data_IF_867391787129
#
_entry.id   IF_867391787129
#
_cell.length_a   1.000
_cell.length_b   1.000
_cell.length_c   1.000
_cell.angle_alpha   90.00
_cell.angle_beta   90.00
_cell.angle_gamma   90.00
#
_symmetry.space_group_name_H-M   'P 1'
#
loop_
_entity.id
_entity.type
_entity.pdbx_description
1 polymer ?
#
# COMPACT_ATOMS: atom_id res chain seq x y z
N UNK A 1 16.74 -19.21 -20.74
CA UNK A 1 17.96 -19.00 -19.62
C UNK A 1 17.85 -19.95 -18.08
N UNK A 2 19.08 -20.46 -17.74
CA UNK A 2 18.96 -21.04 -16.64
C UNK A 2 20.26 -20.36 -15.82
N UNK A 3 20.43 -19.21 -14.86
CA UNK A 3 21.15 -18.89 -14.51
C UNK A 3 20.59 -18.87 -12.96
N UNK A 4 21.56 -19.25 -12.32
CA UNK A 4 21.52 -19.37 -10.66
C UNK A 4 21.10 -18.07 -10.19
N UNK A 5 22.04 -17.28 -10.37
CA UNK A 5 21.56 -15.19 -10.18
C UNK A 5 19.86 -15.00 -10.09
N UNK A 6 19.41 -15.38 -11.18
CA UNK A 6 18.37 -14.76 -11.68
C UNK A 6 16.95 -15.69 -10.49
N UNK A 7 15.70 -15.21 -10.27
CA UNK A 7 15.05 -16.33 -9.26
C UNK A 7 13.74 -17.31 -10.48
N UNK A 8 13.31 -17.54 -10.06
CA UNK A 8 12.65 -19.12 -10.59
C UNK A 8 11.74 -18.57 -11.73
N UNK A 9 10.86 -17.16 -11.63
CA UNK A 9 9.91 -16.69 -11.78
C UNK A 9 10.36 -16.32 -13.72
N UNK A 10 11.91 -15.60 -13.05
CA UNK A 10 12.47 -15.06 -14.53
C UNK A 10 12.81 -15.59 -15.27
N UNK A 11 13.43 -16.91 -15.03
CA UNK A 11 14.14 -17.74 -15.59
C UNK A 11 12.88 -18.59 -16.36
N UNK A 12 11.79 -18.64 -16.11
CA UNK A 12 10.49 -19.13 -16.83
C UNK A 12 9.98 -18.13 -17.61
N UNK A 13 9.72 -16.77 -17.42
CA UNK A 13 9.59 -16.00 -18.23
C UNK A 13 10.43 -15.83 -19.52
N UNK A 14 11.68 -15.81 -19.12
CA UNK A 14 12.48 -15.64 -20.31
C UNK A 14 12.49 -17.18 -20.98
N UNK A 15 11.94 -18.21 -20.60
CA UNK A 15 12.12 -19.52 -21.22
C UNK A 15 10.33 -19.41 -21.84
N UNK A 16 10.11 -18.89 -21.34
CA UNK A 16 8.63 -18.97 -22.21
C UNK A 16 8.17 -18.11 -23.24
N UNK A 17 7.32 -18.90 -24.50
CA UNK A 17 6.94 -17.92 -25.54
C UNK A 17 5.97 -16.89 -24.96
N UNK A 18 5.82 -15.71 -26.01
CA UNK A 18 5.04 -14.97 -25.83
C UNK A 18 3.59 -15.21 -25.48
N UNK A 19 3.37 -16.58 -26.27
CA UNK A 19 1.49 -17.14 -25.91
C UNK A 19 1.91 -17.39 -24.51
N UNK A 20 2.82 -18.46 -24.48
CA UNK A 20 2.65 -18.50 -22.97
C UNK A 20 2.60 -17.55 -21.71
N UNK A 21 3.41 -16.81 -21.65
CA UNK A 21 3.33 -15.57 -21.09
C UNK A 21 2.09 -14.51 -20.79
N UNK A 22 1.43 -14.64 -22.21
CA UNK A 22 -0.14 -13.92 -22.17
C UNK A 22 -0.80 -15.08 -21.31
N UNK A 23 -1.00 -15.68 -21.12
CA UNK A 23 -1.72 -16.73 -20.45
C UNK A 23 -1.33 -16.97 -19.23
N UNK A 24 -0.23 -16.44 -18.60
CA UNK A 24 -0.17 -16.51 -17.24
C UNK A 24 -0.45 -14.94 -16.82
N UNK A 25 -1.15 -15.12 -15.14
CA UNK A 25 -1.19 -13.76 -14.50
C UNK A 25 0.45 -12.77 -14.33
N UNK A 26 1.17 -13.84 -13.62
CA UNK A 26 2.64 -13.80 -13.62
C UNK A 26 4.08 -13.73 -14.49
N UNK A 27 4.15 -14.38 -14.95
CA UNK A 27 5.05 -14.33 -16.21
C UNK A 27 5.48 -13.08 -16.76
N UNK A 28 4.32 -12.01 -17.35
CA UNK A 28 4.49 -10.91 -17.82
C UNK A 28 4.37 -9.48 -16.86
N UNK A 29 4.88 -9.93 -15.31
CA UNK A 29 4.94 -9.25 -14.52
C UNK A 29 6.14 -8.53 -14.95
N UNK A 30 6.17 -6.81 -14.70
CA UNK A 30 7.73 -6.03 -15.36
C UNK A 30 8.05 -5.98 -16.49
N UNK A 31 7.60 -6.71 -17.48
CA UNK A 31 7.79 -6.77 -18.77
C UNK A 31 6.81 -5.78 -20.24
N UNK A 32 7.49 -4.73 -20.63
CA UNK A 32 6.84 -3.72 -21.53
C UNK A 32 7.54 -4.15 -22.79
N UNK A 33 6.20 -4.91 -23.57
CA UNK A 33 5.79 -5.10 -24.90
C UNK A 33 6.55 -4.46 -25.68
N UNK A 34 5.96 -3.06 -25.67
CA UNK A 34 6.30 -1.86 -26.73
C UNK A 34 8.02 -1.59 -26.90
N UNK A 35 8.94 -1.68 -25.93
CA UNK A 35 10.44 -1.45 -25.69
C UNK A 35 11.00 -2.66 -25.64
N UNK A 36 10.21 -3.80 -25.67
CA UNK A 36 10.54 -5.33 -25.35
C UNK A 36 11.52 -4.77 -23.74
N UNK A 37 11.50 -4.71 -23.51
CA UNK A 37 12.40 -4.78 -21.91
C UNK A 37 11.35 -5.03 -20.33
N UNK A 38 12.56 -5.74 -19.58
CA UNK A 38 12.11 -5.87 -18.46
C UNK A 38 12.68 -4.84 -17.50
N UNK A 39 11.63 -4.80 -16.47
CA UNK A 39 11.80 -4.15 -15.20
C UNK A 39 12.43 -5.03 -13.74
N UNK A 40 13.74 -5.24 -13.49
CA UNK A 40 14.24 -5.90 -12.62
C UNK A 40 14.68 -5.43 -11.60
N UNK A 41 14.44 -6.22 -10.11
CA UNK A 41 14.69 -5.45 -9.45
C UNK A 41 16.32 -6.59 -9.10
N UNK A 42 17.88 -6.04 -8.71
CA UNK A 42 18.82 -6.58 -8.79
C UNK A 42 19.92 -6.17 -7.55
N UNK A 43 19.76 -7.47 -6.60
CA UNK A 43 21.01 -6.93 -5.82
C UNK A 43 22.48 -7.50 -6.40
N UNK A 44 23.38 -6.02 -6.08
CA UNK A 44 24.82 -5.94 -6.34
C UNK A 44 25.80 -5.73 -5.15
N UNK A 45 27.00 -6.06 -6.14
CA UNK A 45 28.12 -5.51 -4.92
C UNK A 45 28.89 -4.68 -6.02
N UNK A 46 29.59 -3.61 -5.42
CA UNK A 46 30.25 -2.59 -5.84
C UNK A 46 29.88 -1.83 -6.78
N UNK A 47 30.48 -0.96 -7.38
CA UNK A 47 29.90 -0.31 -8.52
C UNK A 47 28.72 -0.64 -9.19
N UNK A 48 27.82 0.43 -9.32
CA UNK A 48 26.88 0.30 -10.44
C UNK A 48 27.11 1.01 -11.65
N UNK A 49 28.48 1.93 -11.98
CA UNK A 49 28.55 2.19 -13.66
C UNK A 49 28.38 1.21 -14.36
N UNK A 50 29.03 0.11 -14.23
CA UNK A 50 29.07 -1.30 -15.43
C UNK A 50 27.65 -1.77 -15.69
N UNK A 51 27.06 -1.73 -14.26
CA UNK A 51 25.40 -1.90 -14.57
C UNK A 51 24.44 -1.00 -14.89
N UNK A 52 24.85 0.15 -14.94
CA UNK A 52 24.04 0.95 -15.42
C UNK A 52 24.35 1.15 -16.91
N UNK A 53 25.45 0.52 -17.56
CA UNK A 53 25.79 0.85 -19.46
C UNK A 53 24.90 -0.06 -20.05
N UNK A 54 24.62 -1.24 -19.47
CA UNK A 54 23.55 -2.30 -20.16
C UNK A 54 22.22 -1.84 -19.79
N UNK A 55 21.85 -0.52 -18.89
CA UNK A 55 20.71 -0.49 -18.61
C UNK A 55 19.90 0.79 -19.13
N UNK A 56 18.67 0.60 -19.12
CA UNK A 56 17.95 1.65 -19.86
C UNK A 56 17.89 3.22 -19.01
N UNK A 57 17.25 2.26 -17.75
CA UNK A 57 17.29 2.61 -16.66
C UNK A 57 17.55 2.70 -15.05
N UNK A 58 18.11 3.19 -14.86
CA UNK A 58 18.50 2.91 -13.07
C UNK A 58 17.97 4.06 -11.90
N UNK A 59 17.38 2.83 -10.63
CA UNK A 59 17.17 3.86 -9.98
C UNK A 59 17.63 2.85 -8.71
N UNK A 60 18.64 3.57 -7.88
CA UNK A 60 19.26 3.04 -7.08
C UNK A 60 18.26 2.96 -5.55
N UNK A 61 18.53 2.01 -4.53
CA UNK A 61 18.21 1.62 -3.75
C UNK A 61 19.25 1.62 -2.32
N UNK A 62 18.60 1.41 -1.39
CA UNK A 62 19.20 1.07 -0.44
C UNK A 62 20.15 -0.04 0.16
N UNK A 63 20.79 -0.52 0.81
CA UNK A 63 21.51 -1.73 1.25
C UNK A 63 21.91 -2.47 -0.56
N UNK A 64 22.26 -1.56 -1.35
CA UNK A 64 23.32 -2.47 -2.56
C UNK A 64 21.87 -3.15 -3.52
N UNK A 65 20.66 -2.58 -3.79
CA UNK A 65 19.78 -2.48 -4.62
C UNK A 65 19.51 -1.96 -5.68
N UNK A 66 19.24 -2.37 -6.72
CA UNK A 66 18.58 -1.28 -7.72
C UNK A 66 17.34 -1.79 -8.72
N UNK A 67 16.38 -1.25 -9.18
CA UNK A 67 15.58 -1.14 -10.07
C UNK A 67 16.24 -0.56 -11.43
N UNK A 68 16.50 -1.80 -11.85
CA UNK A 68 16.91 -1.90 -13.67
C UNK A 68 15.19 -1.96 -14.57
N UNK A 69 15.70 -1.15 -15.82
CA UNK A 69 14.71 -1.30 -17.23
C UNK A 69 15.90 -1.90 -17.88
N UNK A 70 15.92 -2.87 -18.30
CA UNK A 70 16.99 -3.43 -19.30
C UNK A 70 16.17 -4.29 -20.57
N UNK A 71 16.70 -4.54 -21.40
CA UNK A 71 16.34 -4.74 -22.71
C UNK A 71 16.32 -6.21 -22.42
N UNK A 72 15.14 -7.04 -23.53
CA UNK A 72 15.12 -8.46 -22.87
C UNK A 72 16.50 -9.30 -23.43
N UNK A 73 16.77 -8.78 -24.64
CA UNK A 73 17.80 -9.36 -24.95
C UNK A 73 19.82 -8.60 -23.98
N UNK A 74 20.01 -7.89 -23.24
CA UNK A 74 20.99 -8.05 -22.44
C UNK A 74 20.42 -9.09 -20.89
N UNK A 75 19.65 -9.16 -20.86
CA UNK A 75 19.00 -10.05 -19.17
C UNK A 75 20.27 -10.99 -18.82
N UNK A 76 20.91 -11.56 -19.91
CA UNK A 76 21.27 -13.10 -20.05
C UNK A 76 22.97 -12.44 -19.49
N UNK A 77 23.11 -11.17 -20.64
CA UNK A 77 24.80 -10.33 -20.19
C UNK A 77 24.58 -9.93 -18.75
N UNK A 78 24.09 -9.01 -18.25
CA UNK A 78 23.75 -8.29 -16.74
C UNK A 78 23.43 -9.88 -16.01
N UNK A 79 22.90 -10.76 -16.21
CA UNK A 79 23.52 -11.76 -15.02
C UNK A 79 24.60 -12.53 -14.87
N UNK A 80 25.41 -12.56 -16.08
CA UNK A 80 27.12 -12.20 -16.30
C UNK A 80 27.88 -12.01 -15.36
N UNK A 81 27.70 -10.61 -14.88
CA UNK A 81 28.31 -9.52 -14.45
C UNK A 81 28.76 -10.52 -12.82
N UNK A 82 30.03 -9.84 -13.11
CA UNK A 82 30.63 -10.90 -11.88
C UNK A 82 30.22 -10.11 -10.69
N UNK A 83 29.29 -8.32 -10.54
CA UNK A 83 28.98 -7.33 -9.54
C UNK A 83 27.54 -7.69 -8.93
N UNK A 84 26.72 -8.63 -10.07
CA UNK A 84 25.39 -8.86 -9.79
C UNK A 84 25.40 -10.24 -8.72
N UNK A 85 24.45 -9.72 -7.78
CA UNK A 85 24.53 -11.44 -7.08
C UNK A 85 23.29 -11.84 -7.17
N UNK A 86 21.93 -11.07 -7.37
CA UNK A 86 20.84 -11.58 -7.59
C UNK A 86 20.10 -11.04 -8.75
N UNK A 87 19.22 -11.33 -9.28
CA UNK A 87 17.96 -10.52 -10.15
C UNK A 87 16.98 -11.36 -9.74
N UNK A 88 15.71 -10.82 -9.56
CA UNK A 88 14.31 -10.91 -9.66
C UNK A 88 13.25 -10.38 -10.79
N UNK A 89 12.36 -10.56 -10.89
CA UNK A 89 11.67 -9.72 -11.73
C UNK A 89 10.46 -9.15 -10.05
N UNK A 90 9.77 -8.37 -10.47
CA UNK A 90 8.87 -7.19 -9.82
C UNK A 90 7.28 -8.42 -9.38
N UNK A 91 6.90 -9.01 -8.53
CA UNK A 91 6.02 -9.70 -8.34
C UNK A 91 4.76 -8.77 -8.16
N UNK A 92 3.49 -9.55 -8.66
CA UNK A 92 1.93 -8.62 -8.62
C UNK A 92 1.78 -8.97 -7.05
N UNK A 93 1.44 -7.78 -6.35
CA UNK A 93 1.64 -7.72 -4.75
C UNK A 93 -0.75 -7.79 -4.54
N UNK A 94 -1.00 -8.84 -3.73
CA UNK A 94 -2.39 -8.89 -3.82
C UNK A 94 -3.14 -8.65 -2.57
N UNK A 95 -3.92 -8.18 -2.45
CA UNK A 95 -4.41 -7.94 -1.08
C UNK A 95 -5.03 -9.19 -0.69
N UNK A 96 -4.62 -10.55 -0.48
CA UNK A 96 -4.69 -11.74 0.55
C UNK A 96 -5.03 -11.94 2.19
N UNK A 97 -6.01 -11.02 2.42
CA UNK A 97 -6.97 -10.70 3.64
C UNK A 97 -7.32 -12.13 4.46
N UNK A 98 -8.24 -13.39 3.83
CA UNK A 98 -8.33 -14.14 4.09
C UNK A 98 -7.30 -15.21 4.23
N UNK A 99 -6.27 -15.34 3.30
CA UNK A 99 -4.95 -15.94 3.16
C UNK A 99 -4.08 -15.54 4.49
N UNK A 100 -3.83 -14.56 4.59
CA UNK A 100 -2.65 -13.73 5.78
C UNK A 100 -3.94 -14.40 7.05
N UNK A 101 -4.88 -13.80 7.08
CA UNK A 101 -5.27 -14.05 8.74
C UNK A 101 -5.47 -15.84 8.94
N UNK A 102 -5.73 -16.63 8.07
CA UNK A 102 -5.58 -18.24 7.97
C UNK A 102 -4.07 -18.94 8.39
N UNK A 103 -3.28 -17.90 7.79
CA UNK A 103 -1.78 -18.46 7.87
C UNK A 103 -1.15 -17.87 8.94
N UNK A 104 -1.78 -16.78 9.51
CA UNK A 104 -0.94 -16.40 11.33
C UNK A 104 -2.44 -16.71 11.67
N UNK A 105 -2.83 -17.96 12.11
CA UNK A 105 -4.02 -18.16 12.85
C UNK A 105 -4.98 -17.54 13.51
N UNK A 106 -5.53 -16.25 12.89
CA UNK A 106 -6.19 -15.29 13.02
C UNK A 106 -7.27 -15.59 13.52
N UNK A 107 -8.12 -16.52 12.38
CA UNK A 107 -9.35 -17.29 12.23
C UNK A 107 -9.71 -17.76 13.51
N UNK A 108 -8.75 -18.65 14.11
CA UNK A 108 -8.77 -19.72 15.27
C UNK A 108 -9.58 -18.53 16.45
N UNK A 109 -8.60 -17.97 16.76
CA UNK A 109 -8.67 -16.76 17.57
C UNK A 109 -9.96 -16.12 18.02
N UNK A 110 -10.21 -15.86 16.32
CA UNK A 110 -11.42 -15.07 16.32
C UNK A 110 -12.77 -15.49 16.76
N UNK A 111 -13.06 -17.06 16.25
CA UNK A 111 -14.02 -17.91 16.76
C UNK A 111 -14.17 -18.53 18.48
N UNK A 112 -15.36 -18.69 18.84
CA UNK A 112 -15.70 -19.45 20.14
C UNK A 112 -14.76 -20.49 20.24
N UNK A 113 -14.14 -20.94 21.72
CA UNK A 113 -13.97 -20.10 22.72
C UNK A 113 -13.33 -18.56 22.83
N UNK A 114 -12.58 -18.72 22.13
CA UNK A 114 -11.80 -17.34 22.64
C UNK A 114 -12.31 -16.00 22.35
N UNK A 115 -13.01 -15.91 21.15
CA UNK A 115 -13.95 -14.72 20.61
C UNK A 115 -12.73 -13.15 20.68
N UNK A 116 -11.69 -13.33 20.57
CA UNK A 116 -10.59 -12.43 20.46
C UNK A 116 -11.32 -11.17 19.59
N UNK A 117 -11.57 -10.24 19.00
CA UNK A 117 -12.27 -9.34 18.40
C UNK A 117 -12.02 -8.38 18.09
N UNK A 118 -10.80 -8.13 18.92
CA UNK A 118 -10.41 -6.42 19.26
C UNK A 118 -11.38 -5.93 19.59
N UNK A 119 -12.05 -6.24 20.42
CA UNK A 119 -13.15 -5.19 21.42
C UNK A 119 -12.35 -4.46 22.66
N UNK A 120 -12.67 -3.05 22.63
CA UNK A 120 -12.14 -2.01 23.93
C UNK A 120 -10.45 -1.96 23.16
N UNK A 121 -9.90 -2.48 21.62
CA UNK A 121 -8.64 -1.91 21.45
C UNK A 121 -8.76 -0.82 20.32
N UNK A 122 -8.07 0.34 20.52
CA UNK A 122 -7.95 1.44 20.04
C UNK A 122 -6.62 1.19 18.93
N UNK A 123 -6.90 0.95 17.76
CA UNK A 123 -6.04 1.39 16.81
C UNK A 123 -5.49 2.63 15.65
N UNK A 124 -4.19 2.63 16.02
CA UNK A 124 -4.11 4.17 15.09
C UNK A 124 -3.44 3.47 13.44
N UNK A 125 -4.26 4.02 13.01
CA UNK A 125 -3.88 4.06 11.21
C UNK A 125 -3.20 5.47 10.96
N UNK A 126 -1.59 5.46 10.44
CA UNK A 126 -0.94 6.86 10.19
C UNK A 126 -1.11 6.75 8.51
N UNK A 127 -1.31 7.48 7.70
CA UNK A 127 -1.41 6.81 6.61
C UNK A 127 -1.40 7.44 5.42
N UNK A 128 -2.50 7.29 3.95
CA UNK A 128 -2.79 8.37 3.06
C UNK A 128 -4.20 8.89 3.63
N UNK A 129 -4.91 8.41 4.04
CA UNK A 129 -6.25 8.92 4.82
C UNK A 129 -7.18 7.00 4.79
N UNK A 130 -7.97 7.31 5.36
CA UNK A 130 -9.05 6.51 5.67
C UNK A 130 -10.36 6.91 4.70
N UNK A 131 -11.23 6.09 4.05
CA UNK A 131 -12.35 6.85 3.61
C UNK A 131 -13.39 6.12 4.38
N UNK A 132 -13.41 7.00 5.20
CA UNK A 132 -14.38 7.13 6.65
C UNK A 132 -15.93 6.42 6.25
N UNK A 133 -16.38 6.56 5.28
CA UNK A 133 -17.60 6.17 4.59
C UNK A 133 -17.76 4.34 4.30
N UNK A 134 -16.96 4.56 3.79
CA UNK A 134 -16.52 2.53 3.85
C UNK A 134 -17.55 2.05 4.86
N UNK A 135 -18.31 0.74 4.77
CA UNK A 135 -18.92 0.38 5.25
C UNK A 135 -18.00 -0.80 6.19
N UNK A 136 -17.05 -1.16 6.06
CA UNK A 136 -15.84 -1.85 6.53
C UNK A 136 -15.66 -1.27 8.38
N UNK A 137 -15.83 0.21 8.33
CA UNK A 137 -15.45 1.03 9.36
C UNK A 137 -16.78 1.67 10.46
N UNK A 138 -17.87 0.99 9.91
CA UNK A 138 -19.30 0.95 10.70
C UNK A 138 -19.48 0.08 11.59
N UNK A 139 -20.39 0.45 12.76
CA UNK A 139 -20.97 -0.78 13.90
C UNK A 139 -22.21 -0.91 12.81
N UNK A 140 -22.64 -2.03 13.99
CA UNK A 140 -24.20 -2.49 13.31
C UNK A 140 -25.13 -1.78 13.37
N UNK A 141 -25.41 -0.46 14.10
CA UNK A 141 -26.20 0.55 14.10
C UNK A 141 -26.49 1.46 13.02
N UNK A 142 -25.06 1.55 12.05
CA UNK A 142 -24.47 2.44 11.21
C UNK A 142 -23.62 3.63 11.10
N UNK A 143 -23.03 3.77 12.79
CA UNK A 143 -22.28 4.71 13.29
C UNK A 143 -20.93 4.32 12.83
N UNK A 144 -20.18 5.38 13.37
CA UNK A 144 -18.53 4.93 12.97
C UNK A 144 -17.66 4.39 13.95
N UNK A 145 -17.25 3.59 13.57
CA UNK A 145 -15.57 3.35 14.62
C UNK A 145 -14.28 4.03 14.81
N UNK A 146 -14.94 4.88 13.67
CA UNK A 146 -13.55 5.78 13.81
C UNK A 146 -13.84 6.30 15.10
N UNK A 147 -12.68 7.03 15.94
CA UNK A 147 -12.78 7.36 17.11
C UNK A 147 -12.36 9.02 17.34
N UNK A 148 -11.53 9.59 16.43
CA UNK A 148 -11.14 10.60 15.97
C UNK A 148 -9.90 10.86 14.49
N UNK A 149 -10.00 11.35 13.54
CA UNK A 149 -9.66 11.31 12.77
C UNK A 149 -8.49 12.79 12.29
N UNK A 150 -7.23 12.75 12.31
CA UNK A 150 -6.70 13.86 12.32
C UNK A 150 -6.32 13.86 10.86
N UNK A 151 -6.32 15.00 9.73
CA UNK A 151 -6.07 15.26 8.22
C UNK A 151 -5.21 16.22 8.86
N UNK A 152 -3.81 15.76 8.32
CA UNK A 152 -2.78 16.66 8.89
C UNK A 152 -2.86 17.54 7.04
N UNK A 153 -3.52 17.68 6.40
CA UNK A 153 -3.57 18.38 4.78
C UNK A 153 -4.44 19.50 4.94
N UNK A 154 -5.49 19.67 6.20
CA UNK A 154 -6.49 20.41 6.28
C UNK A 154 -6.01 21.37 6.56
N UNK A 155 -6.61 22.41 5.83
CA UNK A 155 -6.28 24.03 5.82
C UNK A 155 -6.97 24.54 7.47
N UNK A 156 -8.23 23.97 7.15
CA UNK A 156 -9.41 24.15 8.37
C UNK A 156 -10.48 25.66 7.52
N UNK A 157 -10.16 25.70 6.24
CA UNK A 157 -10.81 26.79 5.18
C UNK A 157 -11.35 25.87 3.76
N UNK A 158 -12.59 26.22 3.73
CA UNK A 158 -13.73 25.33 2.69
C UNK A 158 -13.30 26.51 2.08
N UNK A 159 -13.36 25.87 0.63
CA UNK A 159 -13.20 26.72 -0.11
C UNK A 159 -14.64 27.00 -1.17
N UNK A 160 -15.94 25.79 -0.64
CA UNK A 160 -16.52 26.12 -1.28
C UNK A 160 -18.02 26.49 -0.52
N UNK A 161 -17.82 27.24 0.50
CA UNK A 161 -19.03 28.10 1.01
C UNK A 161 -19.47 27.04 2.04
N UNK A 162 -19.08 26.02 2.64
CA UNK A 162 -19.21 25.20 3.66
C UNK A 162 -18.65 26.12 5.00
N UNK A 163 -19.83 26.46 6.04
CA UNK A 163 -19.54 26.83 7.21
C UNK A 163 -19.22 25.71 7.77
N UNK A 164 -17.81 24.98 8.26
CA UNK A 164 -17.60 23.83 9.30
C UNK A 164 -17.41 25.07 10.76
N UNK A 165 -17.87 24.34 12.12
CA UNK A 165 -17.27 24.41 13.24
C UNK A 165 -15.63 24.70 13.14
N UNK A 166 -14.92 25.63 13.81
CA UNK A 166 -13.54 25.84 13.79
C UNK A 166 -12.94 24.40 13.81
N UNK A 167 -12.61 24.02 12.99
CA UNK A 167 -11.90 22.49 12.95
C UNK A 167 -9.75 23.20 13.59
N UNK A 168 -9.86 22.71 14.51
CA UNK A 168 -8.65 22.92 14.99
C UNK A 168 -7.80 21.88 15.35
N UNK A 169 -6.43 21.52 14.79
CA UNK A 169 -5.71 20.34 15.17
C UNK A 169 -5.80 19.84 16.52
N UNK A 170 -5.65 18.80 16.97
CA UNK A 170 -5.75 18.01 18.14
C UNK A 170 -4.66 18.65 19.17
N UNK A 171 -4.91 18.66 20.40
CA UNK A 171 -3.94 19.73 21.33
C UNK A 171 -2.89 19.28 21.30
N UNK A 172 -2.01 20.30 21.50
CA UNK A 172 -0.74 20.28 21.61
C UNK A 172 0.32 20.08 20.17
N UNK A 173 -0.78 20.27 19.04
CA UNK A 173 -0.31 20.13 17.26
C UNK A 173 -0.60 21.87 16.70
N UNK A 174 -0.33 22.11 15.99
CA UNK A 174 -0.43 23.11 15.14
C UNK A 174 -0.57 22.91 13.64
N UNK A 175 -1.11 21.93 12.95
CA UNK A 175 -1.44 21.95 11.69
C UNK A 175 -2.75 21.20 11.52
N UNK A 176 -3.32 20.98 10.45
CA UNK A 176 -4.57 20.32 10.33
C UNK A 176 -5.56 20.46 10.56
N UNK A 177 -6.63 19.52 10.69
CA UNK A 177 -7.84 19.59 11.81
C UNK A 177 -8.35 17.90 11.73
N UNK A 178 -8.96 18.53 13.34
CA UNK A 178 -9.54 16.92 14.04
C UNK A 178 -10.99 16.81 13.43
N UNK A 179 -11.37 15.72 12.89
CA UNK A 179 -12.88 15.35 13.15
C UNK A 179 -13.09 14.35 14.02
N UNK A 180 -13.98 14.78 15.00
CA UNK A 180 -14.41 13.83 16.23
C UNK A 180 -15.25 12.40 15.27
N UNK A 181 -15.91 11.49 16.12
CA UNK A 181 -16.48 10.81 15.99
C UNK A 181 -17.56 11.18 15.59
N UNK A 182 -18.67 12.06 16.55
CA UNK A 182 -19.86 12.67 16.68
C UNK A 182 -19.72 13.58 14.87
N UNK A 183 -19.08 14.43 14.68
CA UNK A 183 -18.76 15.10 13.12
C UNK A 183 -18.78 14.02 12.35
N UNK A 184 -17.86 12.79 12.43
CA UNK A 184 -17.75 11.66 11.34
C UNK A 184 -19.77 11.27 11.13
N UNK A 185 -20.19 10.99 12.21
CA UNK A 185 -21.78 10.11 12.42
C UNK A 185 -22.29 10.85 12.29
N UNK A 186 -22.57 12.35 12.51
CA UNK A 186 -23.40 13.99 11.62
C UNK A 186 -22.84 13.36 9.74
N UNK A 187 -22.09 13.79 9.66
CA UNK A 187 -21.64 13.56 8.34
C UNK A 187 -22.32 12.18 7.59
N UNK A 188 -22.06 11.10 8.12
CA UNK A 188 -22.75 9.79 7.83
C UNK A 188 -24.19 10.06 7.58
N UNK A 189 -24.78 10.10 8.18
CA UNK A 189 -26.17 10.62 8.58
C UNK A 189 -27.09 11.54 7.55
N UNK A 190 -26.50 12.81 7.75
CA UNK A 190 -26.93 13.64 6.65
C UNK A 190 -26.44 14.03 5.44
N UNK A 191 -25.25 13.02 4.99
CA UNK A 191 -25.12 12.60 3.66
C UNK A 191 -23.73 13.56 3.38
N UNK A 192 -23.70 14.57 4.49
CA UNK A 192 -22.80 16.08 3.71
C UNK A 192 -21.26 15.42 4.22
N UNK A 193 -20.35 15.44 3.01
CA UNK A 193 -18.93 15.03 2.91
C UNK A 193 -18.18 15.58 3.78
N UNK A 194 -17.14 15.16 4.37
CA UNK A 194 -16.00 15.67 5.25
C UNK A 194 -15.10 15.87 3.73
N UNK A 195 -14.12 16.62 3.86
CA UNK A 195 -13.30 17.30 3.32
C UNK A 195 -12.13 15.60 3.08
N UNK A 196 -11.97 15.44 4.32
CA UNK A 196 -10.59 14.61 3.98
C UNK A 196 -11.53 13.13 3.12
N UNK A 197 -10.48 13.11 2.51
CA UNK A 197 -10.19 11.80 1.42
C UNK A 197 -9.00 11.21 1.21
N UNK A 198 -9.21 9.57 1.28
CA UNK A 198 -8.21 9.22 0.78
C UNK A 198 -8.29 8.49 -0.72
N UNK A 199 -7.01 9.54 -1.57
CA UNK A 199 -7.18 9.92 -2.81
C UNK A 199 -6.36 8.73 -3.23
N UNK A 200 -5.34 7.97 -2.14
CA UNK A 200 -4.73 6.35 -2.90
C UNK A 200 -5.19 5.44 -2.65
N UNK A 201 -6.13 5.54 -1.85
CA UNK A 201 -6.47 4.50 -1.35
C UNK A 201 -5.91 3.31 -0.53
N UNK A 202 -4.54 3.26 0.01
CA UNK A 202 -3.45 2.60 0.21
C UNK A 202 -4.18 2.64 2.26
N UNK A 203 -4.37 3.77 2.98
CA UNK A 203 -4.46 3.72 3.96
C UNK A 203 -5.77 3.26 4.77
N UNK A 204 -6.43 3.37 3.32
CA UNK A 204 -8.21 3.06 3.22
C UNK A 204 -8.28 1.08 3.35
N UNK A 205 -7.12 0.61 2.44
CA UNK A 205 -7.07 -1.12 2.47
C UNK A 205 -6.09 -1.32 3.84
N UNK A 206 -5.83 -0.36 3.83
CA UNK A 206 -4.61 -1.10 5.63
C UNK A 206 -5.46 -0.86 6.74
N UNK A 207 -6.39 -0.30 7.00
CA UNK A 207 -7.07 0.11 7.79
C UNK A 207 -8.18 -1.39 7.87
N UNK A 208 -8.53 -1.35 6.25
CA UNK A 208 -9.63 -2.61 6.16
C UNK A 208 -9.26 -3.93 6.96
N UNK A 209 -7.70 -4.02 6.47
CA UNK A 209 -7.15 -5.55 6.83
C UNK A 209 -6.78 -5.83 8.25
N UNK A 210 -6.41 -3.92 9.23
CA UNK A 210 -6.14 -4.40 10.29
C UNK A 210 -8.02 -4.20 11.57
N UNK A 211 -8.44 -3.44 10.86
CA UNK A 211 -9.93 -3.30 11.64
C UNK A 211 -11.09 -2.98 10.93
N UNK A 212 -11.07 -3.57 9.61
CA UNK A 212 -12.57 -3.57 9.03
C UNK A 212 -13.13 -4.45 9.23
N UNK A 213 -14.36 -5.31 8.92
CA UNK A 213 -15.56 -5.93 9.66
C UNK A 213 -14.90 -7.41 9.15
N UNK A 214 -14.35 -7.58 8.10
CA UNK A 214 -13.91 -9.05 8.23
C UNK A 214 -11.74 -8.88 8.27
N UNK A 215 -11.76 -7.79 9.26
CA UNK A 215 -9.99 -7.37 9.22
C UNK A 215 -10.03 -8.32 10.60
N UNK A 216 -8.48 -8.57 10.89
CA UNK A 216 -8.04 -8.68 12.20
C UNK A 216 -8.56 -8.57 13.74
N UNK A 217 -8.79 -7.09 13.81
CA UNK A 217 -9.20 -6.93 14.61
C UNK A 217 -10.88 -6.15 14.89
N UNK A 218 -11.73 -6.81 13.85
CA UNK A 218 -12.97 -6.61 13.45
C UNK A 218 -13.98 -5.52 14.41
N UNK A 219 -13.96 -5.57 16.03
CA UNK A 219 -14.50 -4.94 16.41
C UNK A 219 -13.74 -3.61 17.69
N UNK A 220 -12.24 -3.44 17.13
CA UNK A 220 -11.68 -2.45 17.82
C UNK A 220 -12.30 -1.13 17.26
N UNK A 221 -11.60 0.14 17.87
CA UNK A 221 -11.80 1.45 17.23
C UNK A 221 -10.42 1.77 16.57
N UNK A 222 -10.98 2.84 15.69
CA UNK A 222 -9.77 3.54 15.09
C UNK A 222 -9.63 4.99 15.62
N UNK A 223 -7.97 5.15 15.67
CA UNK A 223 -7.68 6.61 15.42
C UNK A 223 -6.89 6.55 13.81
N UNK A 224 -7.33 7.82 13.01
CA UNK A 224 -6.73 7.98 12.20
C UNK A 224 -6.42 9.14 11.75
N UNK A 225 -4.75 8.73 11.28
CA UNK A 225 -3.97 10.08 10.91
C UNK A 225 -3.56 10.10 9.34
N UNK A 226 -3.94 11.01 8.76
CA UNK A 226 -4.02 11.00 7.59
C UNK A 226 -2.63 11.99 7.17
N UNK A 227 -1.61 11.40 6.87
CA UNK A 227 -0.02 11.93 6.67
C UNK A 227 -0.24 13.09 5.59
N UNK A 228 0.49 14.37 5.67
CA UNK A 228 0.51 15.56 4.44
C UNK A 228 1.87 15.01 4.02
N UNK A 229 1.89 14.73 2.85
CA UNK A 229 3.05 14.49 1.60
C UNK A 229 3.82 16.13 1.45
N UNK A 230 4.83 15.91 2.46
CA UNK A 230 6.28 16.79 2.00
C UNK A 230 6.15 17.30 0.67
N UNK A 231 5.88 18.00 -0.04
CA UNK A 231 6.14 19.19 -1.39
C UNK A 231 4.68 19.53 -2.27
N UNK A 232 3.56 18.88 -1.59
CA UNK A 232 1.88 19.47 -2.13
C UNK A 232 1.83 20.56 -1.67
N UNK A 233 2.38 21.68 -1.12
CA UNK A 233 2.21 22.94 -0.54
C UNK A 233 2.11 24.05 -1.92
N UNK A 234 1.09 23.98 -2.53
CA UNK A 234 1.36 24.90 -3.91
C UNK A 234 0.74 25.93 -3.60
#
# INVERSE_FOLDING_TARGET
MNSQKADNDLNLALDAREEERERSLNLNVGYDREDRTWELIVKYSGSLERIASDAMQVTELSNEYAILRVRESLVETLAALPEIEYIEKPHRLYFQRENGKRVSCVNPVQRTPLSLTGKGVLIAVLDSGVDYTHPEFRNVDGTTRIRAYWDQTGTGTSTDGWVQPAELPPDGFHQGVEYSQEQINEALVSGKKLPMIDSNGHGTAVAAIAAGTGGVAPDSELLVVKLGIPGETG
#
